data_IF_110899316601
#
_entry.id   IF_110899316601
#
_cell.length_a   1.000
_cell.length_b   1.000
_cell.length_c   1.000
_cell.angle_alpha   90.00
_cell.angle_beta   90.00
_cell.angle_gamma   90.00
#
_symmetry.space_group_name_H-M   'P 1'
#
loop_
_entity.id
_entity.type
_entity.pdbx_description
1 polymer ?
#
# COMPACT_ATOMS: atom_id res chain seq x y z
N UNK A 1 23.81 1.24 45.53
CA UNK A 1 24.07 0.08 44.58
C UNK A 1 24.45 1.06 43.13
N UNK A 2 25.70 0.53 42.49
CA UNK A 2 26.26 1.17 41.07
C UNK A 2 25.37 1.22 39.74
N UNK A 3 24.28 2.12 39.92
CA UNK A 3 23.41 2.04 38.32
C UNK A 3 24.40 1.55 36.86
N UNK A 4 25.42 1.06 37.03
CA UNK A 4 26.34 0.54 35.63
C UNK A 4 26.03 -0.93 35.52
N UNK A 5 25.28 -1.30 36.34
CA UNK A 5 25.59 -3.02 36.72
C UNK A 5 23.89 -3.52 36.14
N UNK A 6 23.12 -2.18 35.90
CA UNK A 6 21.47 -2.97 35.86
C UNK A 6 21.62 -3.01 33.69
N UNK A 7 21.22 -4.64 33.85
CA UNK A 7 21.20 -4.76 32.55
C UNK A 7 19.87 -4.31 31.85
N UNK A 8 20.05 -4.67 30.73
CA UNK A 8 18.50 -4.40 29.67
C UNK A 8 17.30 -4.00 30.72
N UNK A 9 16.26 -3.23 30.29
CA UNK A 9 15.01 -3.03 30.49
C UNK A 9 14.18 -4.06 29.90
N UNK A 10 14.16 -5.21 30.23
CA UNK A 10 13.42 -6.12 29.38
C UNK A 10 12.13 -5.93 29.40
N UNK A 11 11.35 -5.26 30.17
CA UNK A 11 9.87 -5.11 30.28
C UNK A 11 9.49 -3.86 28.90
N UNK A 12 10.31 -3.12 28.71
CA UNK A 12 10.39 -2.03 28.04
C UNK A 12 10.55 -2.80 26.48
N UNK A 13 11.83 -2.98 26.84
CA UNK A 13 12.28 -3.86 25.20
C UNK A 13 11.32 -4.92 24.55
N UNK A 14 10.36 -5.74 25.49
CA UNK A 14 9.38 -6.67 24.86
C UNK A 14 8.59 -5.71 24.64
N UNK A 15 7.83 -4.30 25.20
CA UNK A 15 6.54 -3.92 24.54
C UNK A 15 7.25 -2.91 23.42
N UNK A 16 8.42 -2.34 23.15
CA UNK A 16 9.06 -1.53 22.32
C UNK A 16 9.06 -2.78 20.62
N UNK A 17 9.59 -4.18 21.04
CA UNK A 17 9.33 -5.36 19.77
C UNK A 17 7.99 -5.00 19.86
N UNK A 18 7.07 -5.37 20.74
CA UNK A 18 5.70 -6.00 20.13
C UNK A 18 5.20 -5.00 19.96
N UNK A 19 5.19 -3.40 19.65
CA UNK A 19 4.37 -2.46 19.23
C UNK A 19 5.16 -2.58 17.55
N UNK A 20 6.42 -2.45 17.62
CA UNK A 20 6.93 -2.12 16.24
C UNK A 20 6.89 -3.77 15.24
N UNK A 21 6.81 -4.93 15.94
CA UNK A 21 6.33 -5.81 14.68
C UNK A 21 4.72 -5.46 14.43
N UNK A 22 4.05 -5.08 15.49
CA UNK A 22 2.23 -4.86 14.87
C UNK A 22 2.31 -3.77 13.80
N UNK A 23 2.98 -3.06 13.83
CA UNK A 23 3.34 -1.89 12.41
C UNK A 23 3.95 -2.18 11.59
N UNK A 24 4.95 -3.60 11.47
CA UNK A 24 5.59 -3.90 10.39
C UNK A 24 4.56 -4.75 9.64
N UNK A 25 3.62 -6.17 10.50
CA UNK A 25 2.47 -6.61 9.78
C UNK A 25 1.56 -5.63 9.43
N UNK A 26 1.52 -4.82 9.89
CA UNK A 26 0.21 -3.78 9.17
C UNK A 26 0.24 -3.12 8.01
N UNK A 27 1.44 -2.94 8.15
CA UNK A 27 2.22 -2.33 6.69
C UNK A 27 2.31 -3.32 5.34
N UNK A 28 2.95 -4.38 5.83
CA UNK A 28 2.72 -5.52 4.86
C UNK A 28 1.62 -5.88 4.24
N UNK A 29 0.41 -5.89 5.25
CA UNK A 29 -1.12 -6.12 4.44
C UNK A 29 -1.10 -4.74 3.38
N UNK A 30 -0.74 -3.57 3.81
CA UNK A 30 -0.92 -2.90 2.66
C UNK A 30 -0.10 -3.08 1.82
N UNK A 31 1.10 -3.44 1.71
CA UNK A 31 1.44 -3.66 0.52
C UNK A 31 1.00 -4.92 -0.41
N UNK A 32 0.63 -5.79 0.39
CA UNK A 32 -0.43 -7.07 -0.04
C UNK A 32 -1.30 -6.83 -1.02
N UNK A 33 -2.35 -5.65 -0.21
CA UNK A 33 -3.19 -4.86 -1.03
C UNK A 33 -2.51 -4.46 -2.04
N UNK A 34 -1.72 -3.44 -2.30
CA UNK A 34 -1.02 -2.73 -3.12
C UNK A 34 -0.38 -3.98 -4.52
N UNK A 35 0.20 -4.98 -4.18
CA UNK A 35 0.61 -6.06 -4.97
C UNK A 35 -0.67 -6.81 -5.50
N UNK A 36 -1.95 -6.87 -4.88
CA UNK A 36 -3.34 -6.91 -5.35
C UNK A 36 -3.88 -6.64 -6.80
N UNK A 37 -3.78 -5.09 -6.43
CA UNK A 37 -4.15 -4.39 -7.93
C UNK A 37 -3.16 -4.69 -8.98
N UNK A 38 -1.50 -4.31 -8.85
CA UNK A 38 -0.79 -5.06 -9.84
C UNK A 38 -1.69 -6.77 -10.15
N UNK A 39 -2.13 -7.40 -9.59
CA UNK A 39 -3.03 -8.10 -10.33
C UNK A 39 -3.84 -7.92 -11.23
N UNK A 40 -4.42 -7.32 -10.56
CA UNK A 40 -6.05 -6.48 -11.42
C UNK A 40 -5.38 -6.14 -12.51
N UNK A 41 -4.69 -4.96 -12.55
CA UNK A 41 -3.65 -4.99 -13.64
C UNK A 41 -3.32 -5.42 -14.94
N UNK A 42 -3.37 -7.17 -14.59
CA UNK A 42 -2.81 -7.87 -15.54
C UNK A 42 -4.27 -8.30 -16.06
N UNK A 43 -5.87 -8.02 -15.52
CA UNK A 43 -6.61 -9.20 -15.77
C UNK A 43 -6.99 -7.49 -16.65
N UNK A 44 -6.74 -6.40 -17.08
CA UNK A 44 -7.19 -5.28 -18.09
C UNK A 44 -7.61 -5.67 -19.29
N UNK A 45 -8.53 -6.05 -20.03
CA UNK A 45 -9.24 -6.01 -21.26
C UNK A 45 -9.00 -7.48 -21.66
N UNK A 46 -8.87 -8.27 -20.06
CA UNK A 46 -9.17 -9.92 -20.40
C UNK A 46 -9.99 -10.45 -19.45
N UNK A 47 -10.82 -11.91 -20.46
CA UNK A 47 -11.76 -12.66 -20.03
C UNK A 47 -11.40 -14.24 -19.67
N UNK A 48 -11.99 -14.83 -18.86
CA UNK A 48 -11.62 -16.36 -18.29
C UNK A 48 -12.19 -16.96 -19.25
N UNK A 49 -11.26 -17.98 -20.18
CA UNK A 49 -12.10 -19.30 -21.00
C UNK A 49 -11.32 -20.09 -20.67
N UNK A 50 -11.25 -21.77 -20.80
CA UNK A 50 -10.55 -23.00 -20.77
C UNK A 50 -9.23 -22.89 -20.50
N UNK A 51 -8.28 -22.16 -21.23
CA UNK A 51 -6.95 -21.73 -21.00
C UNK A 51 -6.77 -20.57 -20.23
N UNK A 52 -7.67 -19.79 -19.03
CA UNK A 52 -6.87 -19.05 -18.28
C UNK A 52 -7.93 -17.25 -19.10
N UNK A 53 -6.88 -16.77 -18.95
CA UNK A 53 -6.92 -15.37 -19.33
C UNK A 53 -6.76 -15.23 -20.77
N UNK A 54 -7.60 -14.59 -21.63
CA UNK A 54 -7.80 -14.46 -22.83
C UNK A 54 -7.95 -12.79 -23.18
N UNK A 55 -7.88 -12.37 -24.24
CA UNK A 55 -8.32 -10.64 -25.00
C UNK A 55 -9.57 -10.54 -24.86
N UNK A 56 -10.29 -10.36 -24.46
CA UNK A 56 -12.08 -9.45 -24.27
C UNK A 56 -12.16 -8.00 -24.63
N UNK A 57 -10.98 -7.29 -24.87
CA UNK A 57 -11.64 -5.87 -25.47
C UNK A 57 -11.61 -5.02 -23.99
N UNK A 58 -12.82 -3.64 -24.58
CA UNK A 58 -12.62 -2.60 -23.51
C UNK A 58 -13.84 -3.00 -22.20
N UNK A 59 -13.79 -4.09 -21.24
CA UNK A 59 -14.95 -3.92 -21.20
C UNK A 59 -14.42 -4.44 -19.14
N UNK A 60 -13.50 -3.11 -19.24
CA UNK A 60 -12.45 -3.06 -17.46
C UNK A 60 -13.59 -2.36 -16.50
N UNK A 61 -14.95 -1.73 -16.48
CA UNK A 61 -15.86 -0.92 -15.54
C UNK A 61 -15.63 -2.01 -14.40
N UNK A 62 -16.09 -2.99 -13.98
CA UNK A 62 -15.97 -3.65 -12.82
C UNK A 62 -14.93 -4.51 -12.07
N UNK A 63 -13.53 -4.71 -13.32
CA UNK A 63 -12.23 -4.34 -12.37
C UNK A 63 -11.76 -3.09 -12.24
N UNK A 64 -12.00 -2.00 -12.79
CA UNK A 64 -12.06 -0.82 -12.14
C UNK A 64 -12.53 -0.35 -10.63
N UNK A 65 -13.63 -1.17 -10.74
CA UNK A 65 -14.39 -0.83 -9.64
C UNK A 65 -14.05 -1.52 -8.38
N UNK A 66 -13.37 -2.79 -8.37
CA UNK A 66 -12.63 -3.63 -7.55
C UNK A 66 -11.33 -2.84 -7.26
N UNK A 67 -10.48 -2.32 -7.83
CA UNK A 67 -9.43 -1.73 -7.96
C UNK A 67 -9.44 -0.73 -7.03
N UNK A 68 -11.01 0.88 -7.10
CA UNK A 68 -11.15 1.28 -6.04
C UNK A 68 -11.58 1.03 -5.15
N UNK A 69 -11.99 0.13 -4.81
CA UNK A 69 -12.61 -0.68 -3.49
C UNK A 69 -11.58 -1.02 -2.73
N UNK A 70 -10.53 -1.55 -3.60
CA UNK A 70 -9.22 -1.92 -2.41
C UNK A 70 -8.72 -0.38 -2.28
N UNK A 71 -8.62 0.64 -3.36
CA UNK A 71 -7.74 1.59 -2.65
C UNK A 71 -8.40 2.52 -1.41
N UNK A 72 -9.63 2.63 -1.23
CA UNK A 72 -10.47 2.79 -0.02
C UNK A 72 -10.00 1.66 0.83
N UNK A 73 -9.94 0.75 0.67
CA UNK A 73 -9.88 -0.39 1.81
C UNK A 73 -8.27 -0.19 2.25
N UNK A 74 -7.13 0.27 1.63
CA UNK A 74 -5.77 0.41 1.82
C UNK A 74 -6.01 2.11 2.43
N UNK A 75 -6.46 2.99 2.43
CA UNK A 75 -6.49 4.58 2.96
C UNK A 75 -7.17 3.89 4.55
N UNK A 76 -8.26 3.09 4.66
CA UNK A 76 -8.72 2.71 6.00
C UNK A 76 -7.79 2.20 6.93
N UNK A 77 -6.91 1.32 6.03
CA UNK A 77 -5.54 0.56 6.75
C UNK A 77 -4.50 1.62 7.10
N UNK A 78 -4.33 2.32 6.27
CA UNK A 78 -3.15 3.45 6.65
C UNK A 78 -3.84 4.54 7.86
N UNK A 79 -5.10 4.69 7.37
CA UNK A 79 -5.63 5.60 8.87
C UNK A 79 -5.51 5.31 10.14
N UNK A 80 -5.88 3.50 10.08
CA UNK A 80 -5.65 2.92 11.34
C UNK A 80 -4.12 2.70 12.09
N UNK A 81 -3.60 2.84 11.45
CA UNK A 81 -1.95 2.35 11.82
C UNK A 81 -1.81 3.37 13.21
N UNK A 82 -1.41 3.02 13.96
CA UNK A 82 -0.79 3.36 14.99
C UNK A 82 0.38 4.30 14.87
N UNK A 83 0.62 5.17 15.37
CA UNK A 83 1.77 6.21 15.28
C UNK A 83 2.73 5.96 16.24
N UNK A 84 3.78 5.45 15.65
CA UNK A 84 5.38 5.66 16.47
C UNK A 84 6.13 6.49 16.19
N UNK A 85 6.75 7.12 17.05
CA UNK A 85 7.33 8.63 16.52
C UNK A 85 8.41 8.61 15.78
N UNK A 86 9.01 7.64 15.82
CA UNK A 86 10.03 7.42 14.51
C UNK A 86 9.52 7.22 13.34
N UNK A 87 8.40 6.85 12.99
CA UNK A 87 7.77 6.53 11.64
C UNK A 87 6.36 7.53 11.43
N UNK A 88 6.58 8.71 12.12
CA UNK A 88 5.29 9.45 11.88
C UNK A 88 5.38 10.34 10.09
N UNK A 89 6.45 10.24 9.91
CA UNK A 89 6.63 11.37 8.66
C UNK A 89 6.23 10.51 7.32
N UNK A 90 6.48 8.92 7.42
CA UNK A 90 6.68 7.75 6.69
C UNK A 90 5.13 7.65 6.64
N UNK A 91 4.08 7.24 7.47
CA UNK A 91 3.35 7.34 7.80
C UNK A 91 2.18 8.54 7.29
N UNK A 92 2.44 9.62 7.43
CA UNK A 92 1.89 10.93 7.21
C UNK A 92 1.58 10.52 5.17
N UNK A 93 3.24 10.27 4.57
CA UNK A 93 3.05 10.13 3.18
C UNK A 93 2.21 9.69 2.75
N UNK A 94 2.63 7.79 3.20
CA UNK A 94 1.71 7.53 3.06
C UNK A 94 -0.17 7.32 2.81
N UNK A 95 -0.41 7.71 3.82
CA UNK A 95 -1.67 8.53 4.12
C UNK A 95 -2.00 9.54 3.13
N UNK A 96 -1.23 10.41 2.76
CA UNK A 96 -1.80 11.23 1.43
C UNK A 96 -1.82 10.59 0.30
N UNK A 97 -0.60 9.84 -0.16
CA UNK A 97 -0.61 9.31 -1.19
C UNK A 97 -2.16 7.99 -1.14
N UNK A 98 -2.37 7.54 -0.44
CA UNK A 98 -3.70 6.65 -0.70
C UNK A 98 -4.84 7.50 -1.01
N UNK A 99 -4.66 9.18 -0.18
CA UNK A 99 -5.99 9.61 -0.25
C UNK A 99 -5.95 10.25 -1.90
N UNK A 100 -4.67 10.68 -2.26
CA UNK A 100 -4.70 11.32 -3.54
C UNK A 100 -4.99 9.93 -4.27
N UNK A 101 -4.05 8.84 -4.42
CA UNK A 101 -4.72 7.57 -5.11
C UNK A 101 -6.32 7.61 -5.55
N UNK A 102 -7.10 7.18 -4.21
CA UNK A 102 -8.49 7.32 -4.42
C UNK A 102 -8.89 8.56 -4.83
N UNK A 103 -8.86 9.62 -4.48
CA UNK A 103 -9.44 10.90 -5.08
C UNK A 103 -9.29 11.09 -6.81
N UNK A 104 -8.22 10.77 -7.10
CA UNK A 104 -7.52 11.07 -8.42
C UNK A 104 -8.36 9.71 -9.42
N UNK A 105 -8.69 8.10 -9.17
CA UNK A 105 -9.67 7.37 -9.39
C UNK A 105 -11.49 7.67 -9.60
N UNK A 106 -11.59 8.41 -8.42
CA UNK A 106 -12.61 8.82 -8.04
C UNK A 106 -12.96 10.58 -8.80
N UNK A 107 -12.34 11.25 -9.26
CA UNK A 107 -12.43 12.62 -10.19
C UNK A 107 -12.14 12.22 -11.44
N UNK A 108 -11.59 10.77 -12.04
CA UNK A 108 -11.87 10.20 -13.48
C UNK A 108 -12.56 9.51 -13.43
N UNK A 109 -13.79 9.25 -12.73
CA UNK A 109 -14.90 8.72 -12.98
C UNK A 109 -15.79 8.80 -14.77
N UNK A 110 -15.57 10.01 -15.11
CA UNK A 110 -16.08 10.16 -16.31
C UNK A 110 -15.46 9.25 -17.45
N UNK A 111 -14.20 8.66 -17.05
CA UNK A 111 -13.58 7.78 -18.32
C UNK A 111 -13.50 6.13 -17.72
N UNK A 112 -13.43 5.99 -15.92
CA UNK A 112 -13.38 4.86 -15.48
C UNK A 112 -14.64 4.48 -14.90
N UNK A 113 -15.74 4.66 -15.43
CA UNK A 113 -16.87 4.60 -14.31
C UNK A 113 -18.14 4.32 -15.69
N UNK A 114 -18.31 4.78 -16.72
CA UNK A 114 -19.13 4.81 -17.86
C UNK A 114 -19.43 3.54 -18.63
N UNK A 115 -20.20 2.76 -18.05
CA UNK A 115 -21.24 1.48 -18.50
C UNK A 115 -20.76 1.34 -20.42
N UNK A 116 -20.31 2.26 -20.92
CA UNK A 116 -21.11 2.01 -22.72
C UNK A 116 -19.65 2.77 -22.97
N UNK A 117 -18.46 1.90 -22.67
CA UNK A 117 -17.23 1.69 -23.73
C UNK A 117 -16.14 2.64 -23.22
N UNK A 118 -16.05 3.42 -21.89
CA UNK A 118 -15.06 5.09 -21.88
C UNK A 118 -14.20 4.11 -20.81
N UNK A 119 -14.24 2.77 -20.09
CA UNK A 119 -13.43 2.10 -19.27
C UNK A 119 -12.40 1.12 -20.41
N UNK A 120 -11.89 1.93 -21.52
CA UNK A 120 -10.67 1.11 -22.41
C UNK A 120 -9.95 0.17 -21.58
N UNK A 121 -9.24 -0.23 -22.41
CA UNK A 121 -7.97 -0.58 -22.27
C UNK A 121 -7.19 0.24 -20.94
N UNK A 122 -6.98 1.22 -22.68
CA UNK A 122 -5.65 2.45 -22.42
C UNK A 122 -6.20 3.31 -21.05
N UNK A 123 -7.58 3.45 -20.62
CA UNK A 123 -7.86 4.46 -19.66
C UNK A 123 -7.67 3.26 -18.57
N UNK A 124 -7.96 2.10 -18.47
CA UNK A 124 -7.77 1.56 -17.32
C UNK A 124 -6.33 1.38 -17.02
N UNK A 125 -5.04 1.15 -18.16
CA UNK A 125 -3.95 1.41 -17.78
C UNK A 125 -3.33 2.38 -17.08
N UNK A 126 -4.10 3.61 -18.17
CA UNK A 126 -3.33 5.47 -17.38
C UNK A 126 -3.85 5.22 -15.39
N UNK A 127 -5.16 4.46 -15.33
CA UNK A 127 -5.49 4.36 -13.74
C UNK A 127 -4.45 3.06 -12.86
N UNK A 128 -4.34 1.85 -13.62
CA UNK A 128 -3.98 1.28 -12.44
C UNK A 128 -2.58 0.30 -12.82
N UNK A 129 -2.29 0.49 -13.92
CA UNK A 129 -1.25 -0.04 -14.32
C UNK A 129 0.34 1.40 -14.17
N UNK A 130 0.90 0.66 -13.34
CA UNK A 130 2.14 1.93 -12.40
C UNK A 130 3.53 2.11 -13.47
N UNK A 131 3.52 1.09 -14.41
CA UNK A 131 4.70 1.25 -15.39
C UNK A 131 3.84 2.05 -17.23
N UNK A 132 2.78 2.56 -16.79
CA UNK A 132 1.92 3.15 -18.07
C UNK A 132 2.90 4.35 -18.42
N UNK A 133 2.89 4.31 -19.51
CA UNK A 133 3.75 5.54 -20.08
C UNK A 133 3.21 7.01 -19.60
N UNK A 134 1.56 6.89 -20.03
CA UNK A 134 0.65 7.63 -19.66
C UNK A 134 0.05 7.65 -18.10
N UNK A 135 -0.15 8.26 -17.63
CA UNK A 135 -0.51 8.00 -15.68
C UNK A 135 -1.31 9.08 -15.48
N UNK A 136 -2.23 9.51 -16.00
CA UNK A 136 -2.99 10.73 -15.66
C UNK A 136 -4.10 10.50 -15.24
N UNK A 137 -4.42 9.27 -14.75
CA UNK A 137 -5.88 8.69 -13.99
C UNK A 137 -5.57 8.05 -12.78
N UNK A 138 -4.28 7.88 -12.16
CA UNK A 138 -4.24 7.22 -11.13
C UNK A 138 -3.01 6.21 -11.40
N UNK A 139 -2.37 6.04 -11.95
CA UNK A 139 -1.21 5.08 -11.95
C UNK A 139 -0.05 6.12 -11.40
N UNK A 140 -0.09 7.63 -12.13
CA UNK A 140 1.06 7.48 -11.32
C UNK A 140 0.83 7.93 -10.08
N UNK A 141 -0.34 8.03 -8.94
CA UNK A 141 -0.63 8.42 -7.76
C UNK A 141 -0.55 6.80 -7.11
N UNK A 142 -0.86 5.65 -7.71
CA UNK A 142 -0.41 4.22 -7.52
C UNK A 142 0.80 4.10 -7.04
N UNK A 143 1.60 4.77 -8.06
CA UNK A 143 3.08 4.16 -7.94
C UNK A 143 3.68 5.02 -6.98
N UNK A 144 3.47 6.48 -6.61
CA UNK A 144 4.16 6.75 -5.26
C UNK A 144 2.96 6.74 -4.17
N UNK A 145 2.05 5.79 -4.14
CA UNK A 145 1.45 4.84 -2.94
C UNK A 145 2.44 3.82 -2.63
N UNK A 146 2.89 2.95 -3.77
CA UNK A 146 3.58 1.87 -3.05
C UNK A 146 4.95 2.01 -2.87
N UNK A 147 5.90 3.27 -3.63
CA UNK A 147 6.90 3.84 -3.21
C UNK A 147 7.13 4.31 -1.85
N UNK A 148 6.26 4.95 -1.20
CA UNK A 148 5.83 5.24 -0.25
C UNK A 148 5.55 4.32 1.17
N UNK A 149 5.09 3.33 0.54
CA UNK A 149 4.57 2.18 1.50
C UNK A 149 6.01 1.17 2.06
N UNK A 150 6.62 1.18 0.65
CA UNK A 150 7.86 0.07 0.73
C UNK A 150 8.89 1.23 1.42
N UNK A 151 9.19 2.10 1.15
CA UNK A 151 9.52 3.17 2.40
C UNK A 151 9.38 3.30 3.92
N UNK A 152 7.97 3.03 4.18
CA UNK A 152 7.44 2.98 5.53
C UNK A 152 7.57 1.11 5.84
N UNK A 153 7.66 0.40 5.03
CA UNK A 153 7.61 -0.98 5.28
C UNK A 153 9.11 -1.22 5.99
N UNK A 154 10.22 -0.35 5.44
CA UNK A 154 11.69 -0.58 5.27
C UNK A 154 12.08 0.34 6.76
N UNK A 155 11.24 1.26 6.80
CA UNK A 155 11.39 2.00 8.15
C UNK A 155 11.03 1.49 9.47
N UNK A 156 9.77 0.99 9.31
CA UNK A 156 8.91 0.01 10.55
C UNK A 156 10.44 -1.75 10.94
N UNK A 157 10.44 -1.79 9.96
CA UNK A 157 11.75 -2.95 10.24
C UNK A 157 12.88 -2.74 10.59
N UNK A 158 13.65 -1.30 10.28
CA UNK A 158 14.41 -1.44 10.86
C UNK A 158 14.56 -0.58 12.38
N UNK A 159 13.21 -0.61 12.94
CA UNK A 159 12.46 0.03 14.15
C UNK A 159 12.34 -1.40 14.92
N UNK A 160 11.91 -2.05 13.97
CA UNK A 160 11.67 -3.77 15.13
C UNK A 160 13.04 -4.15 14.87
N UNK A 161 13.92 -4.19 14.31
CA UNK A 161 15.34 -5.03 14.45
C UNK A 161 16.24 -4.04 15.77
N UNK A 162 16.39 -2.97 15.96
CA UNK A 162 16.07 -2.02 16.57
C UNK A 162 15.98 -2.29 17.75
N UNK A 163 15.04 -2.55 17.85
CA UNK A 163 14.28 -2.88 19.11
C UNK A 163 14.65 -4.52 20.00
N UNK A 164 14.63 -4.98 18.91
CA UNK A 164 15.24 -6.25 19.09
C UNK A 164 16.97 -6.40 19.46
N UNK A 165 17.77 -5.66 18.92
CA UNK A 165 19.20 -5.20 19.30
C UNK A 165 19.40 -4.60 20.30
N UNK A 166 18.48 -3.97 21.34
CA UNK A 166 18.42 -3.39 22.58
C UNK A 166 18.45 -4.64 23.47
N UNK A 167 17.83 -5.93 23.09
CA UNK A 167 18.55 -7.23 24.14
C UNK A 167 19.52 -7.60 24.28
N UNK A 168 20.26 -7.24 23.07
CA UNK A 168 22.28 -7.85 23.97
C UNK A 168 23.03 -6.20 23.41
N UNK A 169 22.09 -5.37 23.83
CA UNK A 169 23.33 -4.07 23.44
C UNK A 169 23.34 -3.45 24.95
N UNK A 170 24.57 -3.31 25.56
CA UNK A 170 25.02 -2.71 27.04
C UNK A 170 23.90 -1.12 27.16
N UNK A 171 23.51 -1.02 28.50
CA UNK A 171 22.60 -0.08 28.90
C UNK A 171 23.56 1.12 29.66
#
# INVERSE_FOLDING_TARGET
>A
VDESVKGPNLTEISKKITDSNAIVLAVKEVETLLASIDELAKAIGQKINQNGLIADGDFNNSLLAGAYSISILIKQKLDGLKVLEGLKSEIAKAKKCSEEFTNKLKSSNAELGMANGAATSDNAKKAILKTNATNDKGAKELKELSESVETLLKAAKEAATNSVKELTSPV
#
